data_IF_913568014690
#
_entry.id   IF_913568014690
#
_cell.length_a   1.000
_cell.length_b   1.000
_cell.length_c   1.000
_cell.angle_alpha   90.00
_cell.angle_beta   90.00
_cell.angle_gamma   90.00
#
_symmetry.space_group_name_H-M   'P 1'
#
loop_
_entity.id
_entity.type
_entity.pdbx_description
1 polymer ?
#
# COMPACT_ATOMS: atom_id res chain seq x y z
N UNK A 1 -16.15 -14.43 -16.86
CA UNK A 1 -14.50 -14.91 -17.70
C UNK A 1 -12.75 -14.74 -16.74
N UNK A 2 -13.37 -14.40 -15.42
CA UNK A 2 -12.22 -14.04 -14.49
C UNK A 2 -11.71 -15.13 -13.54
N UNK A 3 -12.17 -15.86 -13.42
CA UNK A 3 -11.57 -17.38 -12.32
C UNK A 3 -11.12 -18.30 -12.96
N UNK A 4 -10.39 -18.24 -14.18
CA UNK A 4 -9.58 -19.40 -14.71
C UNK A 4 -8.01 -19.04 -14.44
N UNK A 5 -7.31 -18.03 -13.93
CA UNK A 5 -6.23 -17.76 -13.78
C UNK A 5 -6.53 -17.79 -11.80
N UNK A 6 -7.35 -17.88 -11.30
CA UNK A 6 -7.40 -18.29 -9.91
C UNK A 6 -6.91 -20.20 -9.72
N UNK A 7 -8.02 -20.52 -10.43
CA UNK A 7 -7.59 -22.14 -10.26
C UNK A 7 -6.24 -22.62 -10.81
N UNK A 8 -5.15 -21.71 -11.78
CA UNK A 8 -3.94 -22.06 -12.04
C UNK A 8 -3.18 -21.50 -10.94
N UNK A 9 -3.47 -20.28 -10.26
CA UNK A 9 -2.58 -20.00 -8.90
C UNK A 9 -2.87 -21.02 -7.91
N UNK A 10 -4.20 -21.48 -7.42
CA UNK A 10 -4.19 -22.04 -6.24
C UNK A 10 -4.15 -23.76 -6.67
N UNK A 11 -4.09 -24.60 -7.81
CA UNK A 11 -3.90 -25.75 -7.94
C UNK A 11 -5.17 -26.31 -6.96
N UNK A 12 -6.43 -25.90 -6.61
CA UNK A 12 -7.15 -26.19 -5.91
C UNK A 12 -8.17 -27.36 -6.44
N UNK A 13 -7.84 -28.63 -6.69
CA UNK A 13 -8.02 -29.58 -7.49
C UNK A 13 -7.03 -31.16 -7.52
N UNK A 14 -7.00 -31.39 -6.15
CA UNK A 14 -6.92 -32.57 -5.89
C UNK A 14 -6.85 -32.93 -4.28
N UNK A 15 -7.66 -33.95 -3.69
CA UNK A 15 -6.73 -34.45 -1.98
C UNK A 15 -5.65 -35.27 -2.29
N UNK A 16 -4.85 -34.82 -1.66
CA UNK A 16 -3.78 -35.46 -1.57
C UNK A 16 -2.24 -33.91 -2.17
N UNK A 17 -2.97 -32.45 -2.61
CA UNK A 17 -1.80 -31.83 -3.15
C UNK A 17 -1.15 -31.68 -1.99
N UNK A 18 0.60 -31.36 -2.44
CA UNK A 18 1.66 -30.68 -1.63
C UNK A 18 1.32 -28.94 -2.05
N UNK A 19 1.24 -28.08 -0.92
CA UNK A 19 1.13 -27.04 -0.64
C UNK A 19 1.75 -26.42 -1.07
N UNK A 20 1.88 -25.57 -2.28
CA UNK A 20 3.35 -24.61 -2.95
C UNK A 20 3.36 -23.76 -2.39
N UNK A 21 4.28 -23.45 -1.37
CA UNK A 21 4.40 -22.36 -0.51
C UNK A 21 4.84 -21.24 -1.07
N UNK A 22 5.72 -21.12 -2.10
CA UNK A 22 6.05 -19.87 -2.35
C UNK A 22 4.71 -19.43 -3.56
N UNK A 23 3.72 -19.94 -4.21
CA UNK A 23 2.87 -19.53 -4.64
C UNK A 23 1.49 -18.76 -3.58
N UNK A 24 1.37 -19.66 -2.23
CA UNK A 24 0.70 -19.11 -1.61
C UNK A 24 1.52 -17.69 -0.90
N UNK A 25 2.63 -17.75 -0.87
CA UNK A 25 3.20 -16.61 -0.20
C UNK A 25 2.91 -15.23 -1.36
N UNK A 26 3.08 -15.87 -2.40
CA UNK A 26 3.16 -14.82 -4.08
C UNK A 26 1.65 -14.03 -3.63
N UNK A 27 0.69 -14.88 -3.30
CA UNK A 27 -0.51 -14.50 -3.44
C UNK A 27 -0.95 -13.47 -1.93
N UNK A 28 -0.41 -13.90 -0.50
CA UNK A 28 -0.79 -12.94 0.17
C UNK A 28 -0.34 -11.85 0.19
N UNK A 29 0.82 -11.46 -0.74
CA UNK A 29 1.51 -10.53 -1.26
C UNK A 29 0.38 -9.84 -1.90
N UNK A 30 0.49 -10.18 -2.99
CA UNK A 30 -0.73 -9.41 -3.90
C UNK A 30 -1.82 -9.02 -3.18
N UNK A 31 -3.02 -10.05 -2.46
CA UNK A 31 -3.92 -9.44 -1.83
C UNK A 31 -3.50 -8.37 -0.53
N UNK A 32 -2.09 -8.32 -0.15
CA UNK A 32 -2.09 -7.10 1.06
C UNK A 32 -1.83 -5.93 0.13
N UNK A 33 -0.89 -6.21 -1.11
CA UNK A 33 -0.90 -5.07 -1.85
C UNK A 33 -1.87 -4.07 -2.38
N UNK A 34 -2.97 -5.45 -3.27
CA UNK A 34 -4.43 -4.46 -3.61
C UNK A 34 -5.00 -4.40 -2.00
N UNK A 35 -5.30 -4.81 -1.22
CA UNK A 35 -5.92 -4.01 0.09
C UNK A 35 -5.14 -2.44 0.47
N UNK A 36 -3.73 -2.49 0.36
CA UNK A 36 -3.28 -0.97 0.19
C UNK A 36 -3.82 -0.45 -0.30
N UNK A 37 -4.13 -0.58 -1.79
CA UNK A 37 -3.75 0.25 -2.69
C UNK A 37 -5.69 0.56 -2.90
N UNK A 38 -6.13 -0.05 -2.37
CA UNK A 38 -7.52 0.09 -2.54
C UNK A 38 -8.08 0.87 -1.30
N UNK A 39 -7.69 0.99 -0.13
CA UNK A 39 -7.89 1.63 1.12
C UNK A 39 -7.42 2.84 0.43
N UNK A 40 -6.06 2.92 -0.01
CA UNK A 40 -5.76 4.50 -0.42
C UNK A 40 -6.80 5.43 -1.78
N UNK A 41 -6.92 4.64 -2.09
CA UNK A 41 -7.98 5.08 -3.37
C UNK A 41 -9.28 5.37 -2.46
N UNK A 42 -9.95 4.79 -1.92
CA UNK A 42 -11.45 4.95 -0.91
C UNK A 42 -10.83 5.96 -0.23
N UNK A 43 -9.82 6.17 0.49
CA UNK A 43 -9.51 7.07 1.47
C UNK A 43 -9.55 8.38 0.75
N UNK A 44 -8.97 8.84 -0.38
CA UNK A 44 -8.77 10.10 -1.50
C UNK A 44 -10.47 10.37 -1.57
N UNK A 45 -11.30 8.74 -1.94
CA UNK A 45 -12.95 9.15 -2.35
C UNK A 45 -13.33 9.83 -1.07
N UNK A 46 -13.00 9.04 0.24
CA UNK A 46 -14.34 10.09 1.11
C UNK A 46 -13.77 11.01 1.52
N UNK A 47 -12.44 11.46 1.04
CA UNK A 47 -11.93 12.81 1.39
C UNK A 47 -12.30 14.11 0.56
N UNK A 48 -13.18 13.42 -1.35
CA UNK A 48 -14.11 14.40 -1.84
C UNK A 48 -15.03 14.45 -1.60
N UNK A 49 -15.72 13.26 -1.06
CA UNK A 49 -17.13 12.77 -0.28
C UNK A 49 -16.97 13.98 1.25
N UNK A 50 -15.92 14.83 1.49
CA UNK A 50 -16.30 15.96 2.93
C UNK A 50 -16.00 14.48 4.31
N UNK A 51 -15.10 13.85 4.01
CA UNK A 51 -14.92 12.86 5.58
C UNK A 51 -13.38 12.87 5.23
N UNK A 52 -12.94 12.84 6.55
CA UNK A 52 -11.30 12.20 6.80
C UNK A 52 -11.03 11.32 7.31
N UNK A 53 -10.30 10.39 7.51
CA UNK A 53 -9.91 9.10 8.58
C UNK A 53 -9.25 10.16 9.77
N UNK A 54 -10.03 9.34 10.97
CA UNK A 54 -9.09 9.62 12.04
C UNK A 54 -7.52 9.53 11.92
N UNK A 55 -6.75 10.60 12.40
CA UNK A 55 -5.15 10.17 12.69
C UNK A 55 -4.90 9.13 13.73
N UNK A 56 -3.90 8.13 12.70
CA UNK A 56 -3.37 7.17 14.03
C UNK A 56 -2.71 7.36 14.84
N UNK A 57 -3.55 6.96 16.15
CA UNK A 57 -3.19 7.60 17.65
C UNK A 57 -4.04 8.72 18.23
N UNK A 58 -4.92 9.09 17.44
CA UNK A 58 -5.60 10.21 18.38
C UNK A 58 -7.21 9.62 19.08
N UNK A 59 -6.85 10.16 19.82
CA UNK A 59 -8.14 9.72 20.99
C UNK A 59 -9.21 9.81 20.75
N UNK A 60 -10.53 9.65 20.74
CA UNK A 60 -11.78 9.74 20.60
C UNK A 60 -12.35 10.79 21.51
N UNK A 61 -13.26 11.36 21.33
CA UNK A 61 -13.91 12.50 22.07
C UNK A 61 -14.31 11.72 23.61
N UNK A 62 -13.69 10.07 23.44
CA UNK A 62 -14.23 9.43 25.19
C UNK A 62 -12.79 8.78 25.18
N UNK A 63 -11.76 9.54 25.22
CA UNK A 63 -10.51 9.05 25.44
C UNK A 63 -9.95 7.62 24.84
N UNK A 64 -10.38 6.93 23.86
CA UNK A 64 -10.81 5.76 23.04
C UNK A 64 -9.71 5.96 22.08
N UNK A 65 -8.15 5.56 22.06
CA UNK A 65 -6.98 4.98 21.13
C UNK A 65 -7.61 4.33 20.06
N UNK A 66 -8.20 4.66 19.03
CA UNK A 66 -9.15 3.66 17.89
C UNK A 66 -7.72 2.79 16.86
N UNK A 67 -7.75 2.09 16.71
CA UNK A 67 -7.39 1.28 15.92
C UNK A 67 -7.31 0.82 14.57
N UNK A 68 -9.03 0.72 14.69
CA UNK A 68 -9.75 0.99 13.21
C UNK A 68 -9.97 2.07 12.95
N UNK A 69 -10.63 2.09 11.55
CA UNK A 69 -10.15 3.39 10.84
C UNK A 69 -11.57 3.91 11.06
N UNK A 70 -11.88 4.78 11.52
CA UNK A 70 -12.70 5.78 11.56
C UNK A 70 -12.84 6.71 10.21
N UNK A 71 -13.89 7.12 9.73
CA UNK A 71 -14.32 8.43 8.80
C UNK A 71 -15.08 9.07 9.52
N UNK A 72 -14.69 10.12 9.66
CA UNK A 72 -15.11 11.75 10.55
C UNK A 72 -15.45 12.69 9.57
N UNK A 73 -16.64 13.32 9.73
CA UNK A 73 -17.02 14.66 8.88
C UNK A 73 -16.11 15.43 8.86
N UNK A 74 -15.96 16.33 7.82
CA UNK A 74 -14.54 16.94 7.89
C UNK A 74 -15.09 18.44 8.52
N UNK A 75 -14.69 19.04 9.85
CA UNK A 75 -14.95 19.65 10.97
C UNK A 75 -13.58 21.04 10.08
N UNK A 76 -13.96 22.22 10.38
CA UNK A 76 -13.92 23.67 10.27
C UNK A 76 -12.32 23.78 10.63
N UNK A 77 -12.15 23.41 11.52
CA UNK A 77 -10.58 23.23 12.36
C UNK A 77 -10.16 22.45 11.11
N UNK A 78 -10.28 21.26 11.02
CA UNK A 78 -9.65 20.77 9.61
C UNK A 78 -9.55 21.44 8.47
N UNK A 79 -10.44 21.92 8.38
CA UNK A 79 -10.28 22.26 6.81
C UNK A 79 -9.21 23.34 6.99
N UNK A 80 -9.39 24.19 8.08
CA UNK A 80 -8.03 25.39 8.48
C UNK A 80 -6.55 24.57 7.89
N UNK A 81 -6.69 23.59 9.12
CA UNK A 81 -5.09 22.83 9.06
C UNK A 81 -4.67 21.98 7.69
N UNK A 82 -5.98 21.36 6.93
CA UNK A 82 -5.55 20.78 5.65
C UNK A 82 -5.45 21.92 4.71
N UNK A 83 -6.15 23.34 4.71
CA UNK A 83 -5.54 24.52 3.69
C UNK A 83 -3.91 24.43 3.91
N UNK A 84 -3.30 24.39 4.97
CA UNK A 84 -1.81 25.18 4.92
C UNK A 84 -1.06 23.41 4.71
N UNK A 85 -1.56 22.60 4.05
CA UNK A 85 -1.17 21.57 3.19
C UNK A 85 -0.53 21.73 1.97
N UNK A 86 1.26 21.39 1.28
CA UNK A 86 1.18 21.82 0.51
C UNK A 86 0.91 20.73 -1.09
N UNK A 87 -0.25 20.95 -1.57
CA UNK A 87 -0.88 20.24 -2.15
C UNK A 87 0.06 19.36 -3.31
N UNK A 88 1.30 20.23 -3.98
CA UNK A 88 1.80 20.01 -4.80
C UNK A 88 3.11 18.38 -4.47
N UNK A 89 3.51 18.83 -3.27
CA UNK A 89 4.02 17.47 -2.33
C UNK A 89 2.98 16.56 -1.95
N UNK A 90 1.75 16.67 -1.35
CA UNK A 90 0.77 15.43 -1.54
C UNK A 90 0.18 14.48 -2.68
N UNK A 91 -0.05 15.81 -3.74
CA UNK A 91 0.17 14.54 -5.64
C UNK A 91 1.33 14.41 -5.65
N UNK A 92 2.50 14.48 -5.68
CA UNK A 92 3.70 14.14 -5.65
C UNK A 92 3.82 12.63 -4.46
N UNK A 93 3.79 12.88 -3.56
CA UNK A 93 3.69 11.49 -2.68
C UNK A 93 3.12 10.52 -2.84
N UNK A 94 1.91 10.84 -3.69
CA UNK A 94 0.32 10.43 -3.98
C UNK A 94 0.85 9.19 -5.23
N UNK A 95 1.40 10.49 -6.64
CA UNK A 95 1.98 9.50 -7.47
C UNK A 95 3.06 8.96 -7.31
N UNK A 96 4.46 8.86 -6.38
CA UNK A 96 5.02 7.68 -6.07
C UNK A 96 4.66 7.25 -5.27
N UNK A 97 3.49 6.95 -4.50
CA UNK A 97 3.18 5.94 -3.80
C UNK A 97 2.35 5.40 -4.37
N UNK A 98 1.96 5.24 -5.85
CA UNK A 98 1.01 4.71 -6.75
C UNK A 98 2.04 3.85 -7.77
N UNK A 99 2.88 4.83 -8.11
CA UNK A 99 4.06 3.83 -8.99
C UNK A 99 4.79 2.92 -8.42
N UNK A 100 5.15 2.65 -7.23
CA UNK A 100 5.88 1.82 -6.42
C UNK A 100 5.32 0.59 -6.39
N UNK A 101 3.84 0.57 -5.87
CA UNK A 101 3.00 -0.03 -5.64
C UNK A 101 2.36 -1.04 -6.78
N UNK A 102 2.59 -0.37 -8.04
CA UNK A 102 2.19 -0.81 -9.45
C UNK A 102 3.46 -1.67 -9.68
N UNK A 103 4.75 -1.30 -9.68
CA UNK A 103 6.12 -2.00 -9.46
C UNK A 103 6.22 -3.00 -9.06
N UNK A 104 5.40 -3.00 -7.57
CA UNK A 104 5.31 -3.95 -6.68
C UNK A 104 4.39 -5.03 -7.48
N UNK A 105 3.28 -4.83 -8.04
CA UNK A 105 2.21 -6.01 -8.53
C UNK A 105 3.13 -6.46 -9.78
N UNK A 106 3.38 -5.90 -10.63
CA UNK A 106 4.26 -6.34 -11.65
C UNK A 106 5.35 -7.09 -11.08
N UNK A 107 6.16 -6.86 -10.26
CA UNK A 107 7.16 -7.95 -9.82
C UNK A 107 6.63 -9.17 -9.16
N UNK A 108 5.56 -9.05 -8.25
CA UNK A 108 4.94 -10.56 -7.98
C UNK A 108 4.02 -11.34 -9.07
N UNK A 109 3.72 -10.67 -10.19
CA UNK A 109 3.51 -11.49 -11.20
C UNK A 109 4.53 -11.73 -12.14
N UNK A 110 5.71 -11.48 -11.96
CA UNK A 110 6.66 -11.83 -12.49
C UNK A 110 7.23 -12.83 -11.66
N UNK A 111 7.18 -12.93 -10.07
CA UNK A 111 7.46 -14.06 -9.55
C UNK A 111 6.76 -15.86 -9.80
N UNK A 112 5.30 -14.91 -9.83
CA UNK A 112 4.35 -15.96 -10.24
C UNK A 112 4.42 -16.72 -11.82
N UNK A 113 5.03 -16.36 -12.67
CA UNK A 113 5.74 -16.66 -13.82
C UNK A 113 6.65 -17.52 -13.69
N UNK A 114 7.75 -16.76 -12.87
CA UNK A 114 9.33 -17.65 -12.79
C UNK A 114 9.12 -19.54 -12.37
N UNK A 115 7.80 -19.50 -11.93
CA UNK A 115 7.74 -20.74 -11.56
C UNK A 115 7.40 -21.42 -12.76
N UNK A 116 6.97 -21.44 -13.33
CA UNK A 116 6.12 -22.02 -15.24
C UNK A 116 7.87 -22.40 -15.84
N UNK A 117 8.56 -21.35 -15.24
CA UNK A 117 10.29 -22.11 -16.18
C UNK A 117 10.80 -22.80 -16.24
N UNK A 118 10.24 -23.74 -15.01
CA UNK A 118 11.76 -25.22 -14.54
C UNK A 118 12.61 -24.45 -13.63
N UNK A 119 13.65 -25.03 -13.40
CA UNK A 119 15.06 -24.45 -13.09
C UNK A 119 15.67 -23.41 -13.62
N UNK A 120 15.53 -23.03 -14.35
CA UNK A 120 16.16 -21.21 -15.37
C UNK A 120 15.07 -20.96 -14.53
N UNK A 121 13.64 -20.99 -14.29
CA UNK A 121 12.71 -20.44 -13.25
C UNK A 121 12.73 -19.79 -12.25
N UNK A 122 13.88 -21.09 -11.27
CA UNK A 122 13.84 -20.85 -9.71
C UNK A 122 15.49 -20.16 -9.25
N UNK A 123 16.27 -19.71 -10.05
CA UNK A 123 17.46 -18.32 -10.38
C UNK A 123 16.92 -17.10 -10.52
N UNK A 124 15.38 -17.29 -11.64
CA UNK A 124 15.31 -16.02 -11.92
C UNK A 124 14.05 -15.48 -10.49
N UNK A 125 12.96 -16.57 -9.87
CA UNK A 125 12.77 -16.37 -8.49
C UNK A 125 13.68 -16.05 -7.64
N UNK A 126 14.84 -16.53 -7.08
CA UNK A 126 15.42 -16.00 -6.25
C UNK A 126 16.00 -14.43 -6.54
N UNK A 127 16.12 -13.93 -7.64
CA UNK A 127 17.09 -12.58 -7.74
C UNK A 127 15.45 -11.75 -7.57
N UNK A 128 14.11 -12.34 -7.95
CA UNK A 128 13.18 -11.53 -8.23
C UNK A 128 12.57 -11.05 -6.75
N UNK A 129 12.68 -12.58 -5.76
CA UNK A 129 12.85 -12.11 -4.07
C UNK A 129 13.79 -10.97 -3.80
N UNK A 130 15.09 -11.38 -3.99
CA UNK A 130 15.86 -9.72 -3.84
C UNK A 130 15.32 -8.58 -3.73
N UNK A 131 14.98 -8.65 -5.07
CA UNK A 131 14.38 -7.09 -6.20
C UNK A 131 13.04 -6.65 -4.90
N UNK A 132 12.33 -7.89 -4.76
CA UNK A 132 11.09 -7.59 -3.80
C UNK A 132 11.76 -7.24 -2.94
N UNK A 133 12.34 -7.54 -1.84
CA UNK A 133 12.59 -7.26 -0.63
C UNK A 133 12.98 -5.66 -0.35
N UNK A 134 14.43 -5.39 -1.52
CA UNK A 134 14.74 -4.47 -1.68
C UNK A 134 13.12 -3.40 -2.04
N UNK A 135 12.33 -3.13 -2.53
CA UNK A 135 11.11 -2.68 -2.80
C UNK A 135 10.00 -2.37 -1.64
N UNK A 136 10.00 -3.45 -0.99
CA UNK A 136 9.34 -3.54 0.34
C UNK A 136 10.49 -2.57 1.32
N UNK A 137 11.28 -2.91 1.58
CA UNK A 137 12.27 -1.89 2.11
C UNK A 137 12.50 -0.35 1.79
N UNK A 138 12.67 -0.14 0.41
CA UNK A 138 12.64 1.10 0.07
C UNK A 138 11.02 2.08 -0.03
N UNK A 139 9.75 0.94 -0.14
CA UNK A 139 8.32 1.51 0.46
C UNK A 139 8.33 1.64 1.81
N UNK A 140 8.70 1.16 2.78
CA UNK A 140 9.09 1.90 4.32
C UNK A 140 9.60 2.88 4.55
N UNK A 141 10.68 3.42 3.92
CA UNK A 141 11.64 4.86 3.72
C UNK A 141 10.95 5.60 2.80
N UNK A 142 10.25 5.59 2.27
CA UNK A 142 9.43 6.33 1.29
C UNK A 142 9.13 7.80 1.95
N UNK A 143 8.48 7.57 3.08
CA UNK A 143 8.15 8.84 3.71
C UNK A 143 9.27 9.78 4.36
N UNK A 144 10.37 9.02 4.89
CA UNK A 144 11.34 9.42 5.59
C UNK A 144 12.59 10.19 4.36
N UNK A 145 12.49 9.40 3.13
CA UNK A 145 13.35 9.88 2.32
C UNK A 145 12.96 11.21 1.35
N UNK A 146 10.85 11.16 1.31
CA UNK A 146 10.50 12.08 0.78
C UNK A 146 10.35 13.65 1.54
N UNK A 147 10.31 13.71 2.82
CA UNK A 147 10.47 14.49 3.87
C UNK A 147 11.80 14.98 4.28
N UNK A 148 12.68 14.11 3.43
CA UNK A 148 13.78 15.28 4.04
C UNK A 148 14.57 15.54 2.26
N UNK A 149 13.80 14.87 1.38
CA UNK A 149 14.05 16.16 -0.31
C UNK A 149 13.54 16.49 -0.17
N UNK A 150 12.40 16.65 0.38
CA UNK A 150 12.09 18.04 0.05
C UNK A 150 11.63 19.37 1.21
N UNK A 151 12.71 18.56 2.16
CA UNK A 151 12.67 19.63 3.59
C UNK A 151 11.08 19.87 4.31
N UNK A 152 10.17 18.90 3.63
CA UNK A 152 8.86 18.77 4.69
C UNK A 152 8.32 18.69 6.24
N UNK A 153 7.90 19.19 6.72
CA UNK A 153 7.32 19.49 7.71
C UNK A 153 6.05 18.21 8.07
N UNK A 154 5.49 17.17 8.80
CA UNK A 154 4.50 16.07 8.62
C UNK A 154 3.63 17.09 10.00
N UNK A 155 2.92 16.75 9.26
CA UNK A 155 2.11 17.84 10.47
C UNK A 155 1.13 16.76 11.09
N UNK A 156 0.19 15.62 10.53
CA UNK A 156 -0.75 15.01 10.58
C UNK A 156 -0.17 13.63 10.00
N UNK A 157 -1.22 12.16 10.48
CA UNK A 157 -0.78 11.30 9.23
C UNK A 157 -2.10 10.17 9.30
N UNK A 158 -2.84 10.38 8.19
CA UNK A 158 -4.33 9.97 7.70
C UNK A 158 -4.18 8.59 7.11
N UNK A 159 -4.46 7.44 7.96
CA UNK A 159 -4.33 6.34 7.34
C UNK A 159 -2.74 6.06 6.59
N UNK A 160 -1.58 6.10 7.12
CA UNK A 160 -0.12 6.19 6.36
C UNK A 160 -0.01 7.04 5.39
N UNK A 161 -0.97 8.06 4.98
CA UNK A 161 -1.04 9.43 4.20
C UNK A 161 -0.34 10.43 5.20
N UNK A 162 1.17 11.25 4.77
CA UNK A 162 1.25 12.14 5.68
C UNK A 162 0.62 13.43 5.08
N UNK A 163 0.21 14.56 6.02
CA UNK A 163 0.06 15.72 5.50
C UNK A 163 1.44 16.20 5.60
N UNK A 164 1.80 16.85 4.46
CA UNK A 164 2.83 17.75 4.37
C UNK A 164 3.22 19.20 4.49
N UNK A 165 3.26 19.99 5.26
CA UNK A 165 3.45 21.38 5.11
C UNK A 165 5.13 21.86 4.39
N UNK A 166 5.24 22.50 3.73
CA UNK A 166 6.57 23.14 3.43
C UNK A 166 7.44 24.00 4.70
N UNK A 167 8.57 23.86 4.84
CA UNK A 167 9.12 24.05 6.19
C UNK A 167 9.05 25.75 5.24
#
# INVERSE_FOLDING_TARGET
MTFVWLKHLFGVGQVGQKVDIPKVIAVILLVVTFYRMWNGILFKLFHFCGYHARPFGEEDYRGRTSYIVFFEKTTDAYKILYDKRSLRHQFLYFLATLGRLYLLIILVILIGYSFTLGKVGYIIFLLLCGVLIFSVRWLIHLKSHFVRYFNLKVISEEYFYPIFLKK
#
